data_IF_935831845888
#
_entry.id   IF_935831845888
#
_cell.length_a   1.000
_cell.length_b   1.000
_cell.length_c   1.000
_cell.angle_alpha   90.00
_cell.angle_beta   90.00
_cell.angle_gamma   90.00
#
_symmetry.space_group_name_H-M   'P 1'
#
loop_
_entity.id
_entity.type
_entity.pdbx_description
1 polymer ?
#
# COMPACT_ATOMS: atom_id res chain seq x y z
N UNK A 1 -1.62 7.13 26.21
CA UNK A 1 -1.30 5.69 25.98
C UNK A 1 -2.19 4.56 25.49
N UNK A 2 -2.42 5.17 24.13
CA UNK A 2 -3.48 3.84 23.96
C UNK A 2 -3.13 2.83 23.40
N UNK A 3 -3.50 1.74 23.78
CA UNK A 3 -3.46 0.16 23.70
C UNK A 3 -4.27 0.25 22.47
N UNK A 4 -2.91 -0.13 21.52
CA UNK A 4 -3.42 -0.84 20.15
C UNK A 4 -4.64 -2.06 20.51
N UNK A 5 -5.79 -2.09 20.14
CA UNK A 5 -6.66 -3.16 19.96
C UNK A 5 -5.82 -4.24 19.81
N UNK A 6 -5.81 -5.44 20.95
CA UNK A 6 -4.94 -6.55 20.89
C UNK A 6 -5.50 -7.67 19.57
N UNK A 7 -4.92 -6.77 17.91
CA UNK A 7 -5.61 -8.11 17.15
C UNK A 7 -4.60 -9.61 17.88
N UNK A 8 -6.51 -10.47 18.08
CA UNK A 8 -6.03 -11.63 18.91
C UNK A 8 -5.12 -12.22 18.09
N UNK A 9 -4.57 -12.93 18.62
CA UNK A 9 -3.48 -13.67 17.95
C UNK A 9 -4.68 -14.78 17.33
N UNK A 10 -5.40 -14.68 17.45
CA UNK A 10 -6.31 -15.25 16.18
C UNK A 10 -6.58 -14.83 14.72
N UNK A 11 -6.80 -13.69 14.58
CA UNK A 11 -6.92 -12.64 13.66
C UNK A 11 -5.56 -13.24 12.63
N UNK A 12 -4.48 -12.71 13.67
CA UNK A 12 -2.68 -12.82 13.35
C UNK A 12 -2.73 -14.56 12.29
N UNK A 13 -3.39 -15.45 13.11
CA UNK A 13 -3.20 -16.94 12.83
C UNK A 13 -4.51 -17.13 11.64
N UNK A 14 -5.25 -16.26 11.38
CA UNK A 14 -6.31 -16.59 9.93
C UNK A 14 -5.72 -16.47 8.25
N UNK A 15 -4.68 -15.39 8.38
CA UNK A 15 -3.96 -15.93 6.98
C UNK A 15 -3.66 -16.98 6.68
N UNK A 16 -4.14 -18.23 5.96
CA UNK A 16 -4.37 -19.13 5.63
C UNK A 16 -4.62 -19.25 4.02
N UNK A 17 -3.36 -18.76 2.77
CA UNK A 17 -3.71 -18.61 1.55
C UNK A 17 -4.57 -19.98 1.10
N UNK A 18 -4.57 -21.15 1.39
CA UNK A 18 -4.86 -22.21 1.07
C UNK A 18 -6.20 -22.31 1.55
N UNK A 19 -7.05 -21.66 2.35
CA UNK A 19 -8.70 -22.19 2.59
C UNK A 19 -9.03 -20.97 2.69
N UNK A 20 -8.44 -19.63 2.19
CA UNK A 20 -9.60 -18.42 1.60
C UNK A 20 -8.57 -17.53 0.59
N UNK A 21 -8.66 -18.34 -0.90
CA UNK A 21 -7.87 -17.90 -1.77
C UNK A 21 -7.70 -16.95 -2.53
N UNK A 22 -9.05 -15.52 -2.62
CA UNK A 22 -9.94 -14.83 -2.56
C UNK A 22 -9.24 -13.52 -1.56
N UNK A 23 -9.37 -14.07 -0.44
CA UNK A 23 -9.06 -13.01 1.09
C UNK A 23 -11.03 -12.62 1.37
N UNK A 24 -11.97 -13.31 1.03
CA UNK A 24 -13.40 -13.09 1.27
C UNK A 24 -13.23 -12.95 2.55
N UNK A 25 -13.79 -13.83 3.36
CA UNK A 25 -13.57 -14.27 4.91
C UNK A 25 -12.44 -13.49 5.13
N UNK A 26 -11.11 -13.38 5.34
CA UNK A 26 -10.32 -12.19 5.79
C UNK A 26 -11.06 -11.08 5.48
N UNK A 27 -11.32 -10.70 4.52
CA UNK A 27 -11.89 -8.95 4.04
C UNK A 27 -12.85 -8.88 5.00
N UNK A 28 -13.71 -9.59 4.94
CA UNK A 28 -15.09 -9.34 5.74
C UNK A 28 -14.80 -9.26 7.28
N UNK A 29 -13.65 -9.73 8.01
CA UNK A 29 -13.40 -9.45 9.13
C UNK A 29 -12.28 -8.19 9.10
N UNK A 30 -11.29 -8.17 8.38
CA UNK A 30 -10.73 -6.22 8.01
C UNK A 30 -11.15 -5.22 7.24
N UNK A 31 -12.86 -5.46 6.57
CA UNK A 31 -13.37 -4.31 6.65
C UNK A 31 -14.02 -3.36 7.38
N UNK A 32 -14.44 -3.90 8.53
CA UNK A 32 -15.15 -3.38 10.14
C UNK A 32 -13.94 -2.33 10.26
N UNK A 33 -11.99 -2.65 10.61
CA UNK A 33 -11.69 -2.62 11.30
C UNK A 33 -10.95 -1.51 10.53
N UNK A 34 -10.85 -0.62 12.27
CA UNK A 34 -9.93 0.62 11.87
C UNK A 34 -8.45 0.63 10.75
N UNK A 35 -8.08 1.73 10.47
CA UNK A 35 -7.19 1.70 9.71
C UNK A 35 -5.69 1.40 10.17
N UNK A 36 -5.76 1.77 11.05
CA UNK A 36 -4.31 1.14 12.47
C UNK A 36 -4.45 -0.86 12.27
N UNK A 37 -4.99 -1.68 12.44
CA UNK A 37 -5.37 -2.91 12.55
C UNK A 37 -5.39 -3.35 11.39
N UNK A 38 -5.64 -2.54 9.68
CA UNK A 38 -5.39 -3.13 8.90
C UNK A 38 -4.39 -3.05 8.21
N UNK A 39 -3.66 -1.94 8.90
CA UNK A 39 -1.89 -1.24 8.66
C UNK A 39 -1.31 -2.46 9.42
N UNK A 40 -1.50 -2.61 10.88
CA UNK A 40 -0.79 -3.59 11.56
C UNK A 40 -1.40 -5.27 10.76
N UNK A 41 -2.17 -5.52 9.88
CA UNK A 41 -2.03 -6.72 9.58
C UNK A 41 -1.28 -6.73 8.40
N UNK A 42 -1.33 -5.25 7.53
CA UNK A 42 -0.89 -5.67 6.17
C UNK A 42 0.89 -5.67 6.40
N UNK A 43 1.53 -4.95 7.53
CA UNK A 43 3.04 -5.12 7.80
C UNK A 43 3.20 -6.45 8.70
N UNK A 44 2.10 -7.10 9.20
CA UNK A 44 2.58 -8.72 9.85
C UNK A 44 2.77 -9.53 8.85
N UNK A 45 1.52 -9.65 7.66
CA UNK A 45 1.74 -10.70 6.74
C UNK A 45 2.14 -10.48 5.64
N UNK A 46 2.19 -9.02 4.81
CA UNK A 46 2.68 -8.77 3.68
C UNK A 46 4.12 -7.54 3.78
N UNK A 47 4.19 -7.12 4.98
CA UNK A 47 5.92 -6.19 5.11
C UNK A 47 5.74 -5.12 3.99
N UNK A 48 4.38 -4.13 4.02
CA UNK A 48 3.86 -2.92 3.71
C UNK A 48 4.86 -1.86 3.61
N UNK A 49 5.02 -1.74 5.20
CA UNK A 49 6.35 -0.50 5.37
C UNK A 49 7.71 -0.48 4.65
N UNK A 50 8.18 -1.97 4.87
CA UNK A 50 9.35 -2.60 4.22
C UNK A 50 9.59 -2.20 3.06
N UNK A 51 8.42 -2.93 1.91
CA UNK A 51 7.90 -2.33 0.62
C UNK A 51 8.22 -0.78 0.67
N UNK A 52 7.65 -0.07 1.32
CA UNK A 52 7.50 1.72 1.46
C UNK A 52 9.11 2.46 1.26
N UNK A 53 9.53 1.86 2.34
CA UNK A 53 10.41 2.19 2.93
C UNK A 53 12.08 2.02 1.92
N UNK A 54 11.81 0.49 1.22
CA UNK A 54 12.29 0.19 0.16
C UNK A 54 12.45 0.53 -1.09
N UNK A 55 10.97 1.19 -1.72
CA UNK A 55 11.15 2.01 -2.34
C UNK A 55 11.32 3.42 -2.52
N UNK A 56 11.27 4.08 -0.96
CA UNK A 56 11.72 5.29 -0.84
C UNK A 56 13.12 5.08 -1.32
N UNK A 57 14.08 4.40 -0.83
CA UNK A 57 15.89 4.06 -0.91
C UNK A 57 15.51 4.33 -2.62
N UNK A 58 15.64 3.22 -2.95
CA UNK A 58 14.97 3.23 -4.55
C UNK A 58 14.76 4.67 -5.49
N UNK A 59 14.33 5.57 -5.41
CA UNK A 59 13.50 6.73 -5.34
C UNK A 59 14.55 7.99 -5.02
N UNK A 60 15.95 7.62 -4.03
CA UNK A 60 16.15 7.88 -3.72
C UNK A 60 17.78 7.90 -4.29
N UNK A 61 17.86 6.87 -5.03
CA UNK A 61 18.80 6.55 -6.04
C UNK A 61 18.69 6.61 -7.04
N UNK A 62 18.02 6.93 -7.02
CA UNK A 62 17.45 7.67 -9.04
C UNK A 62 17.32 9.36 -8.39
N UNK A 63 17.74 9.84 -7.36
CA UNK A 63 17.65 11.66 -7.63
C UNK A 63 16.18 11.86 -6.98
N UNK A 64 15.74 11.22 -6.55
CA UNK A 64 14.04 11.81 -6.18
C UNK A 64 13.88 11.14 -5.01
N UNK A 65 13.82 12.30 -3.84
CA UNK A 65 13.14 11.94 -2.50
C UNK A 65 12.20 12.06 -2.06
N UNK A 66 11.31 11.18 -1.90
CA UNK A 66 9.94 10.96 -1.63
C UNK A 66 10.07 9.74 -0.13
N UNK A 67 8.95 10.15 0.77
CA UNK A 67 8.63 8.99 1.96
C UNK A 67 7.03 8.45 1.53
N UNK A 68 7.52 7.61 1.01
CA UNK A 68 6.29 6.95 0.74
C UNK A 68 5.29 6.03 2.20
N UNK A 69 4.21 6.20 2.48
CA UNK A 69 3.36 4.80 2.73
C UNK A 69 2.08 4.42 1.89
N UNK A 70 1.31 3.75 2.49
CA UNK A 70 0.28 2.75 1.39
C UNK A 70 -0.68 2.18 2.73
N UNK A 71 -2.07 2.50 1.81
CA UNK A 71 -3.46 2.34 2.77
C UNK A 71 -4.00 1.32 1.92
N UNK A 72 -4.68 0.43 2.29
CA UNK A 72 -5.53 -0.77 1.38
C UNK A 72 -7.14 -0.25 1.74
N UNK A 73 -7.06 0.44 0.93
CA UNK A 73 -8.75 1.06 0.95
C UNK A 73 -10.00 0.25 0.70
N UNK A 74 -9.62 -0.88 -0.20
CA UNK A 74 -10.69 -1.93 -0.61
C UNK A 74 -10.53 -3.27 -1.21
N UNK A 75 -10.81 -4.04 -1.17
CA UNK A 75 -10.44 -5.49 -1.79
C UNK A 75 -11.98 -5.45 -2.73
N UNK A 76 -11.99 -5.91 -3.85
CA UNK A 76 -13.13 -6.20 -4.66
C UNK A 76 -12.30 -7.88 -5.22
N UNK A 77 -13.48 -8.81 -5.28
CA UNK A 77 -12.46 -10.21 -5.68
C UNK A 77 -11.76 -10.14 -7.06
N UNK A 78 -10.77 -10.29 -6.41
CA UNK A 78 -9.06 -10.23 -7.92
C UNK A 78 -8.87 -8.82 -7.68
N UNK A 79 -8.98 -7.67 -7.22
CA UNK A 79 -8.94 -6.32 -7.52
C UNK A 79 -8.47 -5.64 -6.19
N UNK A 80 -7.17 -5.24 -5.51
CA UNK A 80 -7.32 -4.76 -4.41
C UNK A 80 -6.88 -3.13 -4.58
N UNK A 81 -7.59 -2.23 -3.99
CA UNK A 81 -7.40 -0.54 -3.90
C UNK A 81 -6.39 -0.18 -2.98
N UNK A 82 -5.70 0.83 -3.28
CA UNK A 82 -4.43 1.17 -2.42
C UNK A 82 -4.39 3.10 -2.69
N UNK A 83 -4.49 3.26 -2.02
CA UNK A 83 -3.93 4.08 -1.25
C UNK A 83 -2.86 4.83 -1.24
N UNK A 84 -1.73 5.35 -1.97
CA UNK A 84 -0.67 5.79 -1.75
C UNK A 84 0.08 6.94 -1.85
N UNK A 85 0.40 7.64 -0.38
CA UNK A 85 0.62 8.86 0.29
C UNK A 85 2.32 8.97 0.10
N UNK A 86 2.52 10.30 -0.69
CA UNK A 86 4.18 10.41 -1.03
C UNK A 86 4.21 12.08 -0.50
N UNK A 87 4.69 11.94 0.15
CA UNK A 87 5.95 12.91 1.15
C UNK A 87 7.25 13.15 0.29
N UNK A 88 6.90 14.50 -0.79
CA UNK A 88 8.10 15.22 -0.75
C UNK A 88 8.68 16.73 -0.25
N UNK A 89 9.45 17.14 -0.74
CA UNK A 89 10.67 18.34 -0.12
C UNK A 89 9.66 19.51 -0.65
N UNK A 90 8.66 19.51 -1.71
CA UNK A 90 8.09 20.24 -1.84
C UNK A 90 6.57 20.02 -1.83
N UNK A 91 5.93 19.09 -1.96
CA UNK A 91 4.34 18.78 -1.58
C UNK A 91 3.77 17.21 -1.05
N UNK A 92 3.20 17.19 -0.80
CA UNK A 92 2.51 16.06 0.27
C UNK A 92 1.03 15.98 -0.90
N UNK A 93 1.09 14.50 -1.53
CA UNK A 93 0.23 14.05 -2.18
C UNK A 93 -0.69 12.82 -2.04
N UNK A 94 -1.59 12.30 -2.63
CA UNK A 94 -2.31 11.05 -2.29
C UNK A 94 -2.78 10.71 -3.90
N UNK A 95 -2.75 9.62 -4.37
CA UNK A 95 -2.93 8.77 -5.47
C UNK A 95 -3.09 7.26 -5.24
N UNK A 96 -4.31 6.82 -6.17
CA UNK A 96 -4.80 5.64 -6.27
C UNK A 96 -4.15 4.42 -6.85
N UNK A 97 -4.28 3.43 -6.48
CA UNK A 97 -3.43 2.38 -7.16
C UNK A 97 -4.41 0.62 -7.17
N UNK A 98 -4.35 0.12 -8.76
CA UNK A 98 -5.15 -0.68 -8.37
C UNK A 98 -3.69 -2.42 -8.71
N UNK A 99 -4.81 -3.12 -8.22
CA UNK A 99 -3.68 -4.47 -8.29
C UNK A 99 -4.41 -5.65 -8.10
N UNK A 100 -4.15 -5.90 -9.63
CA UNK A 100 -5.23 -6.83 -10.38
C UNK A 100 -4.38 -8.28 -9.57
N UNK A 101 -5.16 -9.40 -9.40
CA UNK A 101 -4.96 -11.08 -9.60
C UNK A 101 -5.87 -11.53 -9.14
N UNK A 102 -5.43 -13.31 -8.86
CA UNK A 102 -6.48 -14.13 -8.66
C UNK A 102 -6.43 -14.76 -6.99
N UNK A 103 -5.47 -14.09 -6.59
CA UNK A 103 -5.63 -14.51 -5.28
C UNK A 103 -5.37 -12.72 -4.72
N UNK A 104 -5.96 -12.93 -3.19
CA UNK A 104 -5.44 -11.99 -1.93
C UNK A 104 -4.05 -11.37 -1.85
N UNK A 105 -3.22 -12.61 -1.47
CA UNK A 105 -2.37 -12.55 -1.36
C UNK A 105 -0.90 -12.04 -2.20
N UNK A 106 -1.58 -12.23 -3.68
CA UNK A 106 -0.60 -12.22 -4.81
C UNK A 106 -0.73 -10.57 -5.17
N UNK A 107 -2.04 -10.25 -4.53
CA UNK A 107 -2.23 -8.87 -4.47
C UNK A 107 -1.80 -7.99 -3.81
N UNK A 108 -1.76 -8.19 -2.35
CA UNK A 108 -0.43 -7.57 -1.33
C UNK A 108 0.90 -7.60 -1.63
N UNK A 109 1.46 -9.03 -1.98
CA UNK A 109 2.81 -8.97 -2.34
C UNK A 109 3.03 -8.26 -3.12
N UNK A 110 2.05 -7.94 -4.62
CA UNK A 110 2.57 -7.05 -5.80
C UNK A 110 2.19 -5.45 -5.33
N UNK A 111 1.58 -5.19 -4.45
CA UNK A 111 1.06 -3.89 -3.94
C UNK A 111 2.59 -3.39 -3.24
N UNK A 112 2.85 -4.41 -2.61
CA UNK A 112 4.24 -4.14 -1.25
C UNK A 112 5.53 -4.63 -1.87
N UNK A 113 5.71 -4.81 -3.68
CA UNK A 113 7.07 -4.75 -4.31
C UNK A 113 7.41 -3.45 -4.39
N UNK A 114 8.60 -3.15 -3.70
CA UNK A 114 9.29 -1.87 -3.88
C UNK A 114 9.45 -1.54 -4.78
N UNK A 115 9.99 -2.23 -6.40
CA UNK A 115 10.37 -1.54 -7.14
C UNK A 115 8.85 -0.88 -8.39
N UNK A 116 7.97 -1.92 -7.74
CA UNK A 116 6.33 -1.45 -8.53
C UNK A 116 5.87 -0.47 -7.87
N UNK A 117 6.33 -0.04 -6.76
CA UNK A 117 5.96 0.43 -5.51
C UNK A 117 6.56 2.36 -6.15
N UNK A 118 7.99 2.16 -6.54
CA UNK A 118 9.14 3.04 -7.00
C UNK A 118 8.52 3.57 -8.61
N UNK A 119 8.45 2.50 -9.53
CA UNK A 119 7.95 3.36 -10.76
C UNK A 119 7.16 4.00 -10.80
N UNK A 120 5.54 3.53 -9.74
CA UNK A 120 4.46 4.66 -10.22
C UNK A 120 4.55 5.74 -8.91
N UNK A 121 5.22 5.67 -8.27
CA UNK A 121 5.47 7.07 -7.53
C UNK A 121 6.48 7.90 -8.90
N UNK A 122 7.24 7.65 -8.90
CA UNK A 122 8.00 8.37 -9.91
C UNK A 122 7.32 8.91 -11.02
N UNK A 123 6.73 7.48 -11.82
CA UNK A 123 5.89 8.52 -12.80
C UNK A 123 4.65 9.37 -12.39
N UNK A 124 4.00 9.14 -11.23
CA UNK A 124 3.53 10.32 -10.51
C UNK A 124 3.67 11.29 -10.39
N UNK A 125 4.99 11.64 -9.70
CA UNK A 125 5.75 13.12 -9.43
C UNK A 125 5.99 13.24 -11.09
N UNK A 126 6.71 12.41 -12.07
CA UNK A 126 6.58 13.37 -13.56
C UNK A 126 5.60 13.90 -13.66
N UNK A 127 4.48 12.99 -13.68
CA UNK A 127 2.95 13.45 -14.68
C UNK A 127 2.74 14.99 -13.48
N UNK A 128 2.95 15.13 -12.65
CA UNK A 128 2.45 16.31 -11.13
C UNK A 128 3.12 17.57 -11.68
N UNK A 129 4.97 17.32 -12.33
CA UNK A 129 5.71 18.46 -12.67
C UNK A 129 5.36 19.20 -14.41
N UNK A 130 4.92 17.99 -15.00
CA UNK A 130 4.96 18.13 -16.75
C UNK A 130 3.29 19.24 -16.05
N UNK A 131 2.63 18.82 -15.75
CA UNK A 131 1.12 19.43 -15.59
C UNK A 131 1.48 20.72 -14.76
N UNK A 132 2.24 21.33 -13.88
CA UNK A 132 2.59 22.44 -13.12
C UNK A 132 3.32 23.33 -13.90
N UNK A 133 4.09 22.94 -15.01
CA UNK A 133 4.94 23.79 -16.11
C UNK A 133 4.23 23.86 -17.42
N UNK A 134 2.81 23.06 -17.86
CA UNK A 134 2.32 23.77 -18.33
C UNK A 134 1.06 24.43 -17.84
N UNK A 135 0.95 24.88 -16.91
CA UNK A 135 -0.08 25.74 -16.58
C UNK A 135 0.96 26.87 -16.28
N UNK A 136 2.18 26.95 -16.17
CA UNK A 136 2.74 28.51 -16.46
C UNK A 136 3.25 28.66 -17.44
N UNK A 137 2.98 28.09 -18.72
CA UNK A 137 3.33 28.50 -20.25
C UNK A 137 2.24 29.28 -20.55
#
# INVERSE_FOLDING_TARGET
MYDAPTLSSAVLALYNPRSDRWGRALWSELEPAGPDIRAAFLNAHFHFDHGCRQASEILAERGLTAFISMTLVDFQTGVGSIEVTVSTAQEDFRFGMEVRSNRFGAIMFAAANPYRLADAVEAEIEAREERADANIA
#
